data_IF_241983225540
#
_entry.id   IF_241983225540
#
_cell.length_a   1.000
_cell.length_b   1.000
_cell.length_c   1.000
_cell.angle_alpha   90.00
_cell.angle_beta   90.00
_cell.angle_gamma   90.00
#
_symmetry.space_group_name_H-M   'P 1'
#
loop_
_entity.id
_entity.type
_entity.pdbx_description
1 polymer ?
#
# COMPACT_ATOMS: atom_id res chain seq x y z
N UNK A 1 12.47 -0.36 28.96
CA UNK A 1 12.95 1.04 29.03
C UNK A 1 13.89 0.78 27.62
N UNK A 2 14.38 1.30 26.71
CA UNK A 2 15.07 1.32 25.79
C UNK A 2 16.09 1.48 26.57
N UNK A 3 17.50 1.20 26.00
CA UNK A 3 18.91 1.15 26.74
C UNK A 3 19.20 2.43 26.11
N UNK A 4 20.02 3.30 26.61
CA UNK A 4 20.61 4.79 26.45
C UNK A 4 21.01 5.34 25.44
N UNK A 5 21.07 4.20 24.53
CA UNK A 5 21.76 4.32 23.27
C UNK A 5 21.18 4.52 21.91
N UNK A 6 19.67 4.48 22.32
CA UNK A 6 18.89 3.98 20.73
C UNK A 6 17.76 4.76 21.04
N UNK A 7 17.87 6.32 22.01
CA UNK A 7 16.69 7.06 22.00
C UNK A 7 16.90 8.30 20.82
N UNK A 8 15.69 8.32 19.84
CA UNK A 8 15.73 8.88 18.60
C UNK A 8 15.98 10.83 19.09
N UNK A 9 16.50 11.16 18.06
CA UNK A 9 16.74 12.84 18.25
C UNK A 9 15.58 13.58 17.77
N UNK A 10 15.16 13.44 17.02
CA UNK A 10 14.17 13.87 15.85
C UNK A 10 13.04 12.87 14.90
N UNK A 11 12.21 13.64 14.65
CA UNK A 11 11.32 13.05 13.94
C UNK A 11 11.40 13.55 12.24
N UNK A 12 11.69 13.29 11.13
CA UNK A 12 11.73 13.53 9.60
C UNK A 12 11.11 13.40 9.16
N UNK A 13 10.17 14.37 8.62
CA UNK A 13 9.14 14.53 7.74
C UNK A 13 10.41 13.69 6.01
N UNK A 14 9.57 12.51 6.02
CA UNK A 14 10.51 12.21 4.13
C UNK A 14 9.25 12.08 3.16
N UNK A 15 9.58 13.09 2.81
CA UNK A 15 8.45 13.28 1.28
C UNK A 15 9.08 12.93 0.20
N UNK A 16 8.29 11.51 -0.12
CA UNK A 16 8.94 10.83 -1.20
C UNK A 16 7.80 10.62 -2.34
N UNK A 17 7.38 11.69 -2.45
CA UNK A 17 6.20 12.00 -3.60
C UNK A 17 6.78 13.22 -4.13
N UNK A 18 6.29 12.79 -5.62
CA UNK A 18 6.11 14.27 -6.96
C UNK A 18 5.86 15.22 -6.24
N UNK A 19 4.45 15.44 -5.37
CA UNK A 19 3.34 15.99 -5.12
C UNK A 19 2.79 16.00 -3.99
N UNK A 20 2.70 15.75 -2.99
CA UNK A 20 1.98 16.20 -1.68
C UNK A 20 0.66 17.06 -1.74
N UNK A 21 -0.14 16.46 -2.04
CA UNK A 21 -1.69 17.73 -1.79
C UNK A 21 -1.71 18.60 -0.22
N UNK A 22 -1.88 19.57 -0.18
CA UNK A 22 -1.96 20.68 0.93
C UNK A 22 -2.62 19.79 2.11
N UNK A 23 -3.76 19.34 2.03
CA UNK A 23 -4.48 18.58 3.30
C UNK A 23 -3.58 17.53 3.72
N UNK A 24 -3.21 16.89 2.75
CA UNK A 24 -2.51 15.15 3.05
C UNK A 24 -0.85 15.44 3.89
N UNK A 25 -0.34 16.93 3.20
CA UNK A 25 0.90 17.53 4.06
C UNK A 25 0.54 17.81 5.27
N UNK A 26 -0.68 18.90 5.74
CA UNK A 26 -0.88 19.33 6.84
C UNK A 26 -1.26 18.00 8.11
N UNK A 27 -1.59 16.84 7.74
CA UNK A 27 -1.91 15.59 8.12
C UNK A 27 -0.59 15.01 8.76
N UNK A 28 0.23 14.70 7.88
CA UNK A 28 1.68 14.24 8.44
C UNK A 28 2.44 15.19 8.80
N UNK A 29 2.11 16.54 8.95
CA UNK A 29 2.88 17.71 9.83
C UNK A 29 2.29 17.39 11.41
N UNK A 30 1.01 17.06 11.53
CA UNK A 30 0.21 16.93 12.72
C UNK A 30 0.62 15.35 13.22
N UNK A 31 1.14 14.49 12.48
CA UNK A 31 1.45 13.09 12.74
C UNK A 31 2.89 13.22 13.23
N UNK A 32 3.61 13.92 12.64
CA UNK A 32 5.60 14.56 13.44
C UNK A 32 5.29 14.90 14.13
N UNK A 33 4.40 15.75 14.57
CA UNK A 33 4.23 16.27 16.44
C UNK A 33 4.40 15.50 16.67
N UNK A 34 2.83 14.52 16.79
CA UNK A 34 2.57 13.30 17.38
C UNK A 34 3.83 12.27 17.62
N UNK A 35 4.51 11.91 16.68
CA UNK A 35 5.51 11.04 16.79
C UNK A 35 6.46 11.19 17.59
N UNK A 36 6.73 12.53 17.18
CA UNK A 36 7.82 13.88 18.01
C UNK A 36 7.80 13.64 19.91
N UNK A 37 6.83 14.34 20.01
CA UNK A 37 6.00 13.94 21.50
C UNK A 37 5.89 12.22 22.14
N UNK A 38 5.88 11.68 21.26
CA UNK A 38 5.59 10.29 21.87
C UNK A 38 7.32 9.77 21.94
N UNK A 39 7.84 9.74 21.25
CA UNK A 39 9.14 9.25 21.37
C UNK A 39 9.84 10.33 21.72
N UNK A 40 9.52 11.35 22.56
CA UNK A 40 10.65 12.08 23.36
C UNK A 40 11.29 13.17 22.76
N UNK A 41 11.40 13.29 21.55
CA UNK A 41 11.95 14.09 20.20
C UNK A 41 12.09 15.56 20.81
N UNK A 42 13.23 16.31 20.41
CA UNK A 42 13.08 17.50 20.60
C UNK A 42 13.23 18.22 19.74
N UNK A 43 13.12 17.96 17.70
CA UNK A 43 12.43 18.23 16.54
C UNK A 43 12.20 17.85 15.75
N UNK A 44 11.70 18.32 14.78
CA UNK A 44 11.00 18.16 14.35
C UNK A 44 11.60 18.38 12.85
N UNK A 45 11.97 17.80 11.87
CA UNK A 45 12.89 18.19 10.28
C UNK A 45 12.11 17.72 9.30
N UNK A 46 11.17 18.99 8.54
CA UNK A 46 10.19 18.93 7.21
C UNK A 46 11.00 18.23 5.85
N UNK A 47 12.66 18.16 5.93
CA UNK A 47 13.43 17.70 4.77
C UNK A 47 14.27 16.99 5.59
N UNK A 48 15.22 15.59 5.19
CA UNK A 48 16.54 15.24 5.65
C UNK A 48 17.26 15.86 6.05
N UNK A 49 17.76 16.06 6.71
CA UNK A 49 19.27 16.16 7.15
C UNK A 49 20.22 16.34 6.31
N UNK A 50 21.00 17.04 6.33
CA UNK A 50 21.98 16.98 4.95
C UNK A 50 23.23 15.69 5.59
N UNK A 51 23.25 15.50 6.88
CA UNK A 51 23.87 14.08 7.74
C UNK A 51 23.14 13.16 8.27
N UNK A 52 23.01 12.02 7.12
CA UNK A 52 22.29 10.80 8.22
C UNK A 52 22.56 10.59 9.42
N UNK A 53 22.07 10.03 10.18
CA UNK A 53 21.51 9.16 11.85
C UNK A 53 20.70 8.56 11.80
N UNK A 54 21.24 7.12 12.56
CA UNK A 54 20.59 6.04 13.09
C UNK A 54 19.56 6.50 14.30
N UNK A 55 19.86 8.22 14.71
CA UNK A 55 19.10 9.06 16.00
C UNK A 55 17.71 9.42 15.23
N UNK A 56 17.75 9.74 14.20
CA UNK A 56 16.34 9.73 13.21
C UNK A 56 15.12 8.85 13.21
N UNK A 57 13.80 9.06 13.60
CA UNK A 57 12.69 8.74 13.33
C UNK A 57 11.89 9.27 12.17
N UNK A 58 12.01 8.69 11.16
CA UNK A 58 11.54 9.15 9.66
C UNK A 58 9.89 8.94 9.64
N UNK A 59 8.96 9.60 9.29
CA UNK A 59 8.04 9.80 8.30
C UNK A 59 7.98 9.95 7.21
N UNK A 60 8.08 8.35 6.39
CA UNK A 60 7.66 9.04 4.52
C UNK A 60 6.08 9.09 4.22
N UNK A 61 6.01 9.94 3.48
CA UNK A 61 4.65 10.22 3.03
C UNK A 61 3.86 9.03 2.20
N UNK A 62 4.88 7.72 1.70
CA UNK A 62 4.15 6.58 1.33
C UNK A 62 5.21 5.42 1.80
N UNK A 63 4.84 4.08 1.56
CA UNK A 63 5.54 2.99 1.21
C UNK A 63 7.19 2.80 1.10
N UNK A 64 8.30 2.51 1.65
CA UNK A 64 9.50 2.94 1.38
C UNK A 64 9.68 1.31 0.31
N UNK A 65 10.49 1.71 -1.02
CA UNK A 65 10.84 0.30 -1.49
C UNK A 65 12.14 0.98 -1.66
N UNK A 66 13.00 -0.79 -1.77
CA UNK A 66 14.06 -1.10 -1.91
C UNK A 66 15.13 -0.50 -0.20
N UNK A 67 15.22 -1.49 0.08
CA UNK A 67 15.50 -1.38 2.05
C UNK A 67 17.25 -0.94 2.00
N UNK A 68 17.92 -1.03 0.13
CA UNK A 68 19.30 -0.56 -0.06
C UNK A 68 19.37 0.71 -0.05
N UNK A 69 18.47 0.89 -1.22
CA UNK A 69 18.20 2.81 -1.07
C UNK A 69 18.32 3.94 0.38
N UNK A 70 17.24 3.09 1.60
CA UNK A 70 16.99 3.62 2.12
C UNK A 70 18.36 3.53 3.30
N UNK A 71 19.05 2.34 3.44
CA UNK A 71 20.25 2.19 4.58
C UNK A 71 20.98 3.69 4.29
N UNK A 72 21.46 4.17 3.39
CA UNK A 72 22.16 4.86 3.71
C UNK A 72 21.45 6.33 4.55
N UNK A 73 20.44 6.67 4.60
CA UNK A 73 19.34 7.33 5.58
C UNK A 73 19.47 6.67 7.11
N UNK A 74 20.22 5.53 7.32
CA UNK A 74 19.75 4.80 8.59
C UNK A 74 19.04 4.22 8.75
N UNK A 75 17.83 3.75 8.18
CA UNK A 75 16.37 3.33 7.44
C UNK A 75 16.76 1.80 7.75
N UNK A 76 17.36 1.09 8.81
CA UNK A 76 17.59 -0.54 8.63
C UNK A 76 16.13 -1.53 9.14
N UNK A 77 15.44 -1.07 9.99
CA UNK A 77 14.02 -1.62 11.15
C UNK A 77 13.07 -0.48 11.03
N UNK A 78 11.77 -1.16 11.35
CA UNK A 78 10.94 -0.52 11.47
C UNK A 78 10.10 0.20 13.17
N UNK A 79 11.76 0.14 13.49
CA UNK A 79 12.09 1.05 14.91
C UNK A 79 12.72 2.37 14.11
N UNK A 80 13.36 2.55 12.90
CA UNK A 80 13.66 4.11 12.41
C UNK A 80 12.74 4.75 11.31
N UNK A 81 11.77 3.99 11.33
CA UNK A 81 10.48 4.79 10.55
C UNK A 81 8.80 4.70 10.91
N UNK A 82 8.45 5.44 11.06
CA UNK A 82 6.71 5.21 10.66
C UNK A 82 6.19 4.67 9.13
N UNK A 83 5.95 3.52 9.15
CA UNK A 83 5.41 3.15 7.94
C UNK A 83 5.78 2.00 7.31
N UNK A 84 6.00 1.35 6.00
CA UNK A 84 6.74 0.37 5.54
C UNK A 84 7.81 0.86 4.48
N UNK A 85 8.84 -0.44 4.78
CA UNK A 85 9.97 -0.79 3.97
C UNK A 85 9.84 -1.72 3.51
N UNK A 86 9.77 -2.05 1.75
CA UNK A 86 9.41 -2.91 1.57
C UNK A 86 10.55 -3.17 0.48
N UNK A 87 10.84 -4.79 -0.07
CA UNK A 87 12.14 -4.96 -0.90
C UNK A 87 11.41 -4.32 -2.55
N UNK A 88 10.28 -4.95 -2.87
CA UNK A 88 9.56 -5.01 -4.23
C UNK A 88 8.69 -4.01 -4.31
N UNK A 89 7.97 -3.41 -5.35
CA UNK A 89 7.13 -2.57 -5.59
C UNK A 89 5.76 -3.16 -5.30
N UNK A 90 5.14 -3.95 -6.10
CA UNK A 90 3.52 -4.64 -6.06
C UNK A 90 3.51 -5.23 -4.32
N UNK A 91 4.80 -4.94 -3.19
CA UNK A 91 4.46 -5.35 -1.53
C UNK A 91 4.02 -3.97 -1.21
N UNK A 92 4.09 -3.08 -1.91
CA UNK A 92 3.58 -1.43 -1.54
C UNK A 92 2.39 -1.43 -1.90
N UNK A 93 1.62 -2.15 -2.29
CA UNK A 93 0.41 -2.02 -2.84
C UNK A 93 -0.53 -2.96 -2.55
N UNK A 94 -1.63 -3.29 -3.15
CA UNK A 94 -2.95 -4.25 -3.00
C UNK A 94 -2.60 -5.39 -3.72
N UNK A 95 -1.48 -5.98 -4.41
CA UNK A 95 -1.39 -6.53 -5.39
C UNK A 95 -0.98 -7.59 -4.42
N UNK A 96 -0.41 -7.64 -3.09
CA UNK A 96 -0.04 -8.70 -2.24
C UNK A 96 -1.83 -9.19 -1.83
N UNK A 97 -2.69 -9.24 -1.94
CA UNK A 97 -3.78 -9.53 -1.34
C UNK A 97 -4.81 -10.54 -1.90
N UNK A 98 -3.81 -10.85 -3.47
CA UNK A 98 -5.28 -12.21 -3.60
C UNK A 98 -4.26 -13.18 -4.51
N UNK A 99 -4.20 -14.64 -4.84
CA UNK A 99 -3.13 -15.66 -5.48
C UNK A 99 -2.83 -15.25 -6.87
N UNK A 100 -2.51 -15.63 -7.18
CA UNK A 100 -1.61 -15.75 -8.50
C UNK A 100 -2.76 -17.19 -8.75
N UNK A 101 -3.31 -16.30 -10.44
CA UNK A 101 -3.44 -17.25 -11.55
C UNK A 101 -2.74 -18.89 -11.78
N UNK A 102 -3.40 -19.95 -11.92
CA UNK A 102 -2.49 -21.34 -12.35
C UNK A 102 -1.13 -20.89 -12.99
N UNK A 103 -0.12 -21.08 -13.13
CA UNK A 103 0.80 -20.96 -14.13
C UNK A 103 0.83 -19.23 -14.74
N UNK A 104 0.97 -18.22 -14.04
CA UNK A 104 0.85 -17.36 -14.12
C UNK A 104 2.49 -16.40 -14.11
N UNK A 105 3.00 -16.01 -14.61
CA UNK A 105 4.00 -15.03 -14.49
C UNK A 105 3.90 -13.86 -13.41
N UNK A 106 5.37 -14.08 -12.71
CA UNK A 106 5.18 -13.38 -11.35
C UNK A 106 6.91 -12.59 -11.14
N UNK A 107 6.77 -11.60 -10.48
CA UNK A 107 7.86 -10.88 -10.31
C UNK A 107 8.98 -11.23 -9.08
N UNK A 108 10.00 -11.23 -9.41
CA UNK A 108 11.22 -12.14 -8.29
C UNK A 108 10.43 -11.21 -6.53
N UNK A 109 10.76 -12.97 -5.74
CA UNK A 109 10.05 -12.51 -4.64
C UNK A 109 8.62 -12.89 -4.18
N UNK A 110 8.04 -12.99 -5.16
CA UNK A 110 6.81 -13.14 -4.70
C UNK A 110 6.17 -14.50 -3.90
N UNK A 111 5.61 -14.18 -3.23
CA UNK A 111 4.76 -15.58 -2.65
C UNK A 111 3.50 -14.86 -2.29
N UNK A 112 2.55 -16.25 -2.12
CA UNK A 112 0.58 -15.98 -2.14
C UNK A 112 0.78 -16.08 -0.16
N UNK A 113 1.97 -15.98 0.72
CA UNK A 113 1.95 -16.74 1.69
C UNK A 113 0.65 -15.72 2.55
N UNK A 114 0.13 -14.05 2.65
CA UNK A 114 -0.49 -13.51 2.76
C UNK A 114 -1.88 -13.59 2.46
N UNK A 115 -2.43 -14.22 0.90
CA UNK A 115 -3.58 -14.80 0.44
C UNK A 115 -4.38 -15.84 0.92
N UNK A 116 -2.57 -16.92 1.50
CA UNK A 116 -2.94 -18.37 1.99
C UNK A 116 -3.44 -17.76 3.46
N UNK A 117 -2.99 -16.98 4.02
CA UNK A 117 -3.00 -16.89 5.57
C UNK A 117 -4.27 -15.78 5.94
N UNK A 118 -4.54 -15.07 5.16
CA UNK A 118 -5.74 -13.97 4.90
C UNK A 118 -7.11 -14.77 3.78
N UNK A 119 -7.32 -15.70 3.41
CA UNK A 119 -8.18 -16.15 2.89
C UNK A 119 -9.43 -16.10 3.24
N UNK A 120 -9.92 -16.49 4.32
CA UNK A 120 -11.34 -16.57 4.93
C UNK A 120 -11.59 -14.76 5.03
N UNK A 121 -10.80 -13.91 5.03
CA UNK A 121 -11.12 -12.06 4.72
C UNK A 121 -10.84 -11.74 3.37
N UNK A 122 -10.34 -12.68 2.78
CA UNK A 122 -10.51 -11.90 1.29
C UNK A 122 -11.65 -12.13 0.38
N UNK A 123 -11.94 -11.37 -0.79
CA UNK A 123 -12.90 -12.01 -1.72
C UNK A 123 -12.04 -12.92 -2.60
N UNK A 124 -12.95 -13.42 -3.13
CA UNK A 124 -12.27 -14.29 -4.59
C UNK A 124 -11.73 -13.78 -5.80
N UNK A 125 -10.36 -14.09 -5.73
CA UNK A 125 -9.94 -12.54 -6.76
C UNK A 125 -8.47 -13.49 -7.44
N UNK A 126 -7.42 -13.00 -7.92
CA UNK A 126 -6.53 -12.93 -8.36
C UNK A 126 -5.49 -11.85 -8.41
N UNK A 127 -4.40 -11.85 -8.33
CA UNK A 127 -3.25 -10.89 -8.62
C UNK A 127 -2.58 -11.50 -9.88
N UNK A 128 -2.39 -10.33 -11.08
CA UNK A 128 -1.65 -10.62 -12.22
C UNK A 128 -0.85 -9.47 -12.46
N UNK A 129 0.01 -10.40 -13.33
CA UNK A 129 1.24 -9.24 -13.50
C UNK A 129 1.68 -9.42 -15.13
N UNK A 130 0.43 -9.89 -15.92
CA UNK A 130 0.32 -9.91 -17.28
C UNK A 130 -0.70 -9.73 -17.27
N UNK A 131 -1.18 -9.18 -19.04
CA UNK A 131 -2.52 -8.88 -19.67
C UNK A 131 -2.81 -10.36 -20.19
N UNK A 132 -2.03 -11.14 -20.06
CA UNK A 132 -2.42 -13.00 -20.50
C UNK A 132 -3.09 -13.43 -19.42
N UNK A 133 -1.96 -13.24 -17.99
CA UNK A 133 -2.83 -14.18 -16.98
C UNK A 133 -4.26 -13.00 -16.67
N UNK A 134 -4.39 -11.93 -16.72
CA UNK A 134 -5.16 -11.09 -16.18
C UNK A 134 -6.44 -11.43 -17.32
N UNK A 135 -6.51 -11.94 -18.83
CA UNK A 135 -7.89 -12.82 -19.44
C UNK A 135 -7.96 -13.98 -18.54
N UNK A 136 -6.50 -14.79 -18.43
CA UNK A 136 -7.09 -15.97 -17.79
C UNK A 136 -7.93 -15.59 -16.18
N UNK A 137 -7.48 -15.01 -15.36
CA UNK A 137 -7.86 -14.64 -14.50
C UNK A 137 -9.51 -14.19 -14.71
N UNK A 138 -9.76 -13.61 -15.61
CA UNK A 138 -11.18 -12.89 -16.00
C UNK A 138 -11.98 -14.44 -16.54
N UNK A 139 -11.52 -15.06 -16.84
CA UNK A 139 -12.41 -16.20 -17.69
C UNK A 139 -12.88 -16.54 -16.74
N UNK A 140 -11.61 -17.06 -15.47
CA UNK A 140 -12.12 -17.84 -15.00
C UNK A 140 -13.24 -17.03 -13.52
N UNK A 141 -13.23 -15.90 -13.03
CA UNK A 141 -14.29 -14.94 -12.30
C UNK A 141 -15.47 -14.97 -12.90
N UNK A 142 -15.43 -14.55 -14.10
CA UNK A 142 -16.51 -14.54 -14.70
C UNK A 142 -17.56 -15.52 -14.91
N UNK A 143 -17.25 -16.79 -14.61
CA UNK A 143 -18.15 -17.93 -14.59
C UNK A 143 -18.99 -17.77 -13.46
N UNK A 144 -18.56 -16.84 -12.22
CA UNK A 144 -19.69 -16.86 -11.11
C UNK A 144 -20.45 -15.56 -11.11
N UNK A 145 -19.71 -14.44 -11.97
CA UNK A 145 -20.33 -13.31 -12.22
C UNK A 145 -19.49 -11.87 -12.16
N UNK A 146 -20.25 -11.12 -12.38
CA UNK A 146 -18.96 -10.04 -12.97
C UNK A 146 -18.06 -9.38 -11.38
N UNK A 147 -16.62 -8.92 -12.26
CA UNK A 147 -15.98 -8.82 -11.43
C UNK A 147 -15.48 -7.42 -11.24
N UNK A 148 -15.11 -6.89 -10.08
CA UNK A 148 -14.10 -5.61 -10.11
C UNK A 148 -12.50 -5.93 -10.70
N UNK A 149 -12.00 -4.79 -11.19
CA UNK A 149 -10.76 -4.48 -11.41
C UNK A 149 -9.93 -3.18 -10.56
N UNK A 150 -9.23 -3.61 -10.12
CA UNK A 150 -8.47 -2.64 -8.97
C UNK A 150 -7.25 -2.54 -9.47
N UNK A 151 -6.49 -1.14 -9.82
CA UNK A 151 -5.45 -0.43 -10.24
C UNK A 151 -4.81 -0.15 -9.40
N UNK A 152 -3.57 -1.39 -9.21
CA UNK A 152 -3.21 -1.29 -7.37
C UNK A 152 -2.29 -0.02 -6.94
N UNK A 153 -2.61 1.27 -7.63
CA UNK A 153 -1.48 2.47 -7.46
C UNK A 153 -2.64 3.35 -7.18
N UNK A 154 -3.97 3.30 -7.49
CA UNK A 154 -5.16 3.83 -7.32
C UNK A 154 -5.36 3.63 -5.83
N UNK A 155 -5.78 5.08 -5.03
CA UNK A 155 -6.58 4.89 -4.11
C UNK A 155 -7.99 5.16 -3.65
N UNK A 156 -9.08 5.22 -2.92
CA UNK A 156 -10.24 5.50 -2.71
C UNK A 156 -11.34 5.31 -3.59
N UNK A 157 -10.86 4.25 -4.51
CA UNK A 157 -11.92 3.50 -6.26
C UNK A 157 -11.18 3.86 -6.97
N UNK A 158 -10.84 5.13 -6.95
CA UNK A 158 -10.21 5.78 -8.31
C UNK A 158 -9.98 4.38 -9.45
N UNK A 159 -10.79 4.43 -10.66
CA UNK A 159 -9.78 3.84 -11.80
C UNK A 159 -10.57 2.33 -11.78
N UNK A 160 -11.15 1.97 -10.71
CA UNK A 160 -11.67 0.52 -10.40
C UNK A 160 -13.21 0.62 -11.44
N UNK A 161 -12.85 -0.55 -12.24
CA UNK A 161 -14.21 -1.07 -13.22
C UNK A 161 -14.78 -2.27 -12.58
N UNK A 162 -16.32 -2.36 -13.25
CA UNK A 162 -16.88 -3.54 -13.13
C UNK A 162 -17.00 -3.90 -14.40
N UNK A 163 -16.92 -5.09 -15.04
CA UNK A 163 -17.20 -5.62 -15.95
C UNK A 163 -17.28 -7.22 -16.14
N UNK A 164 -17.98 -7.71 -17.21
CA UNK A 164 -19.53 -8.36 -16.97
C UNK A 164 -19.18 -9.79 -18.09
N UNK A 165 -18.17 -8.92 -18.75
CA UNK A 165 -18.01 -9.64 -20.12
C UNK A 165 -16.47 -9.67 -20.44
N UNK A 166 -15.73 -10.68 -20.91
CA UNK A 166 -14.63 -10.56 -21.75
C UNK A 166 -14.23 -9.47 -22.55
N UNK A 167 -14.76 -8.93 -22.83
CA UNK A 167 -14.99 -8.05 -24.00
C UNK A 167 -14.68 -7.02 -23.88
N UNK A 168 -15.48 -6.62 -22.64
CA UNK A 168 -15.09 -5.06 -21.58
C UNK A 168 -13.68 -4.91 -21.20
N UNK A 169 -12.94 -6.16 -21.08
CA UNK A 169 -11.81 -6.18 -20.71
C UNK A 169 -10.81 -5.84 -21.70
N UNK A 170 -10.96 -5.93 -22.84
CA UNK A 170 -9.53 -5.74 -23.71
C UNK A 170 -9.39 -4.08 -23.75
N UNK A 171 -10.24 -3.13 -23.92
CA UNK A 171 -10.12 -2.05 -23.98
C UNK A 171 -9.12 -1.46 -22.94
N UNK A 172 -9.34 -1.98 -21.79
CA UNK A 172 -8.56 -1.70 -20.25
C UNK A 172 -7.73 -2.18 -20.10
N UNK A 173 -7.76 -3.19 -20.56
CA UNK A 173 -5.68 -3.99 -21.01
C UNK A 173 -4.98 -3.13 -21.89
N UNK A 174 -6.05 -2.90 -23.44
CA UNK A 174 -4.83 -2.05 -24.26
C UNK A 174 -4.66 -0.57 -23.37
N UNK A 175 -4.99 -0.09 -22.71
CA UNK A 175 -4.62 1.18 -21.81
C UNK A 175 -3.20 0.83 -20.75
N UNK A 176 -3.22 -0.19 -20.52
CA UNK A 176 -2.11 -0.52 -19.65
C UNK A 176 -0.59 -0.61 -20.32
N UNK A 177 0.19 -0.04 -19.24
CA UNK A 177 1.49 -0.43 -20.11
C UNK A 177 2.23 -1.81 -19.68
N UNK A 178 2.81 -2.87 -20.28
CA UNK A 178 3.33 -3.94 -19.80
C UNK A 178 4.55 -4.02 -18.98
N UNK A 179 5.17 -2.94 -19.29
CA UNK A 179 6.52 -2.89 -18.08
C UNK A 179 5.96 -2.12 -16.61
N UNK A 180 4.78 -1.80 -16.77
CA UNK A 180 4.13 -0.96 -15.22
C UNK A 180 3.54 -2.34 -14.47
N UNK A 181 2.66 -3.21 -15.48
CA UNK A 181 1.64 -4.59 -15.11
C UNK A 181 2.50 -5.20 -14.32
N UNK A 182 4.04 -5.59 -15.43
CA UNK A 182 5.08 -6.73 -14.76
C UNK A 182 5.46 -6.46 -13.25
N UNK A 183 5.65 -4.75 -12.88
CA UNK A 183 6.27 -4.18 -11.71
C UNK A 183 5.24 -4.28 -10.91
N UNK A 184 3.90 -3.82 -11.16
CA UNK A 184 3.11 -3.52 -9.68
C UNK A 184 1.68 -4.45 -9.42
N UNK A 185 1.55 -4.96 -10.37
CA UNK A 185 0.43 -5.99 -10.65
C UNK A 185 -0.86 -5.32 -10.81
N UNK A 186 -1.84 -5.87 -10.99
CA UNK A 186 -3.24 -6.00 -11.31
C UNK A 186 -3.96 -6.52 -10.17
N UNK A 187 -5.42 -6.56 -9.96
CA UNK A 187 -6.04 -7.08 -8.73
C UNK A 187 -7.43 -7.12 -9.38
N UNK A 188 -7.63 -8.49 -9.90
CA UNK A 188 -8.99 -8.52 -10.42
C UNK A 188 -9.95 -9.61 -8.97
N UNK A 189 -11.19 -8.88 -8.79
CA UNK A 189 -11.82 -9.85 -7.94
C UNK A 189 -13.50 -9.92 -7.71
N UNK A 190 -13.92 -11.15 -7.29
CA UNK A 190 -15.34 -10.53 -7.46
C UNK A 190 -16.07 -9.65 -7.10
N UNK A 191 -17.50 -8.93 -7.50
CA UNK A 191 -18.02 -8.09 -7.29
C UNK A 191 -19.00 -7.86 -6.31
N UNK A 192 -18.77 -7.44 -5.61
CA UNK A 192 -20.26 -7.20 -4.16
C UNK A 192 -21.18 -6.19 -4.95
N UNK A 193 -22.33 -6.42 -4.13
CA UNK A 193 -23.53 -5.12 -3.85
C UNK A 193 -23.33 -5.38 -2.59
N UNK A 194 -24.53 -4.24 -2.42
CA UNK A 194 -24.87 -3.74 -1.17
C UNK A 194 -23.97 -4.12 0.04
N UNK A 195 -22.44 -3.53 -0.33
CA UNK A 195 -21.50 -4.12 0.53
C UNK A 195 -21.32 -2.94 2.06
N UNK A 196 -20.83 -3.70 2.84
CA UNK A 196 -20.55 -2.63 4.45
C UNK A 196 -19.09 -2.69 4.31
N UNK A 197 -18.22 -1.72 3.82
CA UNK A 197 -17.18 -1.09 4.38
C UNK A 197 -16.34 -1.72 5.96
N UNK A 198 -15.42 -1.98 6.00
CA UNK A 198 -14.50 -1.84 6.79
C UNK A 198 -12.99 -1.31 7.26
N UNK A 199 -12.58 -0.60 8.19
CA UNK A 199 -11.34 -0.19 8.14
C UNK A 199 -10.75 -0.96 9.65
N UNK A 200 -10.17 -1.62 9.42
CA UNK A 200 -9.20 -2.15 10.68
C UNK A 200 -7.54 -2.29 10.20
N UNK A 201 -7.07 -2.31 11.32
CA UNK A 201 -5.60 -2.03 11.41
C UNK A 201 -4.87 -1.66 12.32
N UNK A 202 -3.35 -2.15 12.44
CA UNK A 202 -2.94 -1.99 13.67
C UNK A 202 -1.37 -0.85 13.53
N UNK A 203 -0.63 -0.48 14.26
CA UNK A 203 0.03 0.76 14.14
C UNK A 203 0.97 0.14 16.03
N UNK A 204 2.11 0.07 15.38
CA UNK A 204 3.21 -0.05 16.62
C UNK A 204 4.59 1.30 16.30
N UNK A 205 4.43 1.74 18.01
CA UNK A 205 5.43 2.69 17.82
C UNK A 205 5.42 2.89 19.17
N UNK A 206 7.22 3.35 19.61
CA UNK A 206 7.49 3.51 20.74
C UNK A 206 7.34 2.52 21.96
N UNK A 207 7.16 1.06 21.53
CA UNK A 207 7.05 0.29 22.45
C UNK A 207 5.16 0.28 22.40
N UNK A 208 4.67 0.64 22.39
CA UNK A 208 3.15 0.59 22.39
C UNK A 208 2.53 -0.27 21.10
N UNK A 209 1.45 -0.32 20.72
CA UNK A 209 0.82 -1.25 20.04
C UNK A 209 -0.89 -0.80 20.29
N UNK A 210 -1.41 -0.18 18.98
CA UNK A 210 -2.79 -0.01 18.81
C UNK A 210 -3.50 -0.65 17.96
N UNK A 211 -4.23 -1.54 18.06
CA UNK A 211 -5.11 -2.08 17.09
C UNK A 211 -6.52 -1.23 16.99
N UNK A 212 -7.54 -1.00 15.87
CA UNK A 212 -8.43 -0.42 15.34
C UNK A 212 -9.31 -1.15 14.61
N UNK A 213 -10.86 -0.85 14.87
CA UNK A 213 -11.57 -1.19 13.53
C UNK A 213 -13.08 -0.48 13.55
N UNK A 214 -13.51 -0.18 12.44
CA UNK A 214 -14.22 0.93 12.26
C UNK A 214 -15.00 0.54 10.70
N UNK A 215 -16.28 1.13 10.62
CA UNK A 215 -16.94 1.27 9.65
C UNK A 215 -16.63 2.47 8.76
N UNK A 216 -16.22 2.24 7.89
CA UNK A 216 -16.26 3.12 6.67
C UNK A 216 -17.41 3.41 5.77
N UNK A 217 -17.58 4.92 5.57
CA UNK A 217 -18.53 5.15 4.37
C UNK A 217 -17.61 6.09 3.27
N UNK A 218 -18.27 5.92 2.07
CA UNK A 218 -17.91 6.38 1.16
C UNK A 218 -18.33 7.85 0.81
N UNK A 219 -17.66 8.74 0.75
CA UNK A 219 -17.92 10.21 0.40
C UNK A 219 -17.93 10.89 -1.28
N UNK A 220 -19.29 10.80 -1.67
CA UNK A 220 -19.09 10.93 -3.00
C UNK A 220 -19.23 12.45 -3.07
N UNK A 221 -18.26 13.10 -3.93
CA UNK A 221 -18.19 14.22 -4.56
C UNK A 221 -19.67 14.98 -5.11
N UNK A 222 -19.89 16.45 -5.11
CA UNK A 222 -20.93 16.71 -5.95
C UNK A 222 -21.47 16.45 -7.42
N UNK A 223 -20.07 15.57 -7.57
CA UNK A 223 -20.68 14.86 -8.81
C UNK A 223 -20.93 13.62 -9.32
N UNK A 224 -20.95 12.96 -7.90
CA UNK A 224 -21.56 11.12 -8.07
C UNK A 224 -20.36 10.32 -8.08
N UNK A 225 -19.01 10.84 -8.26
CA UNK A 225 -17.75 10.00 -8.28
C UNK A 225 -17.21 9.82 -7.32
#
# INVERSE_FOLDING_TARGET
>A
MPAAGDAKTAVVLLDTRQHTPDHEHAVHLKLADGLAQLLGCAHVHLDPPSTPSDRYYYLPTETLIDPQRHAALGIRTEQDLFGGLVAFPYMATKAISHPLPAAASFPPGWTDAFALQASDALLRGYTVFSKADARNAAHLLLLDGPLRIKPVLACAGRGQQVIDTLDALEPLLADMDDQDLAVWGLVLEEDLSEVQTFSVGQVRVAGLTCSYHGTQQLTHDHQGT
#
